data_IF_165849421796
#
_entry.id   IF_165849421796
#
_cell.length_a   1.000
_cell.length_b   1.000
_cell.length_c   1.000
_cell.angle_alpha   90.00
_cell.angle_beta   90.00
_cell.angle_gamma   90.00
#
_symmetry.space_group_name_H-M   'P 1'
#
loop_
_entity.id
_entity.type
_entity.pdbx_description
1 polymer ?
#
# COMPACT_ATOMS: atom_id res chain seq x y z
N UNK A 1 6.89 -2.36 -0.33
CA UNK A 1 8.27 -2.72 0.46
C UNK A 1 9.65 -1.64 -0.34
N UNK A 2 10.52 -1.99 -0.85
CA UNK A 2 11.38 -1.47 -1.46
C UNK A 2 11.05 0.39 -1.92
N UNK A 3 9.93 0.88 -2.35
CA UNK A 3 9.49 2.14 -2.38
C UNK A 3 8.94 2.63 -1.26
N UNK A 4 8.71 1.85 0.12
CA UNK A 4 8.17 2.33 1.07
C UNK A 4 9.42 3.20 2.23
N UNK A 5 9.16 4.17 3.25
CA UNK A 5 9.67 4.25 4.44
C UNK A 5 9.10 4.00 5.67
N UNK A 6 9.77 3.32 6.21
CA UNK A 6 9.55 3.44 7.52
C UNK A 6 9.10 4.60 8.69
N UNK A 7 8.02 4.87 9.15
CA UNK A 7 7.48 5.73 9.94
C UNK A 7 6.89 5.08 11.26
N UNK A 8 7.08 6.12 12.46
CA UNK A 8 6.98 5.67 13.65
C UNK A 8 5.30 6.30 14.02
N UNK A 9 4.41 5.54 13.67
CA UNK A 9 3.45 6.42 14.11
C UNK A 9 2.67 6.61 15.78
N UNK A 10 2.99 7.47 16.30
CA UNK A 10 2.61 7.51 18.15
C UNK A 10 1.35 7.46 17.84
N UNK A 11 0.25 7.66 16.83
CA UNK A 11 -1.10 7.77 16.99
C UNK A 11 -1.23 6.34 17.46
N UNK A 12 -0.90 5.30 16.23
CA UNK A 12 -1.49 4.24 16.74
C UNK A 12 -0.33 3.37 17.83
N UNK A 13 0.52 3.90 18.36
CA UNK A 13 1.41 3.35 19.01
C UNK A 13 2.03 1.84 17.99
N UNK A 14 2.72 2.27 16.45
CA UNK A 14 2.40 1.17 15.40
C UNK A 14 3.89 1.99 14.68
N UNK A 15 4.84 0.83 13.82
CA UNK A 15 6.00 1.15 12.77
C UNK A 15 4.54 0.58 11.67
N UNK A 16 4.84 1.92 10.44
CA UNK A 16 3.82 1.65 9.33
C UNK A 16 5.33 2.27 8.26
N UNK A 17 5.07 1.45 7.25
CA UNK A 17 5.75 0.79 6.08
C UNK A 17 5.06 1.62 4.82
N UNK A 18 5.09 2.78 4.71
CA UNK A 18 4.40 3.64 3.78
C UNK A 18 5.02 3.81 2.24
N UNK A 19 4.07 3.44 1.52
CA UNK A 19 4.88 3.37 -0.10
C UNK A 19 4.26 5.07 -0.40
N UNK A 20 4.87 5.43 -1.23
CA UNK A 20 5.09 6.83 -2.37
C UNK A 20 3.89 7.26 -2.55
N UNK A 21 2.46 6.62 -2.62
CA UNK A 21 0.88 7.29 -2.26
C UNK A 21 0.43 6.91 -1.36
N UNK A 22 1.02 7.27 -0.05
CA UNK A 22 0.80 7.57 1.58
C UNK A 22 0.02 5.85 1.98
N UNK A 23 -0.68 4.86 1.12
CA UNK A 23 -0.79 3.58 1.42
C UNK A 23 0.10 2.65 2.56
N UNK A 24 0.21 2.57 3.61
CA UNK A 24 0.43 1.54 4.15
C UNK A 24 0.62 0.19 4.04
N UNK A 25 1.99 -0.34 4.10
CA UNK A 25 1.99 -1.28 2.61
C UNK A 25 2.30 -2.91 4.29
N UNK A 26 2.88 -2.39 4.86
CA UNK A 26 2.35 -3.20 6.46
C UNK A 26 2.44 -2.26 7.28
N UNK A 27 2.34 -2.87 8.55
CA UNK A 27 1.91 -2.07 9.35
C UNK A 27 2.33 -3.11 11.02
N UNK A 28 3.22 -3.08 12.13
CA UNK A 28 3.14 -3.57 13.15
C UNK A 28 3.19 -3.04 14.19
N UNK A 29 3.52 -3.46 15.95
CA UNK A 29 3.61 -3.30 16.99
C UNK A 29 4.53 -3.91 17.99
N UNK A 30 4.87 -3.37 18.68
CA UNK A 30 5.76 -4.08 19.74
C UNK A 30 5.04 -5.26 20.49
N UNK A 31 4.15 -4.85 21.05
CA UNK A 31 3.63 -6.28 21.06
C UNK A 31 3.99 -7.76 20.41
N UNK A 32 4.02 -7.73 18.71
CA UNK A 32 4.09 -8.60 18.02
C UNK A 32 5.91 -8.84 17.65
N UNK A 33 6.34 -8.00 17.79
CA UNK A 33 7.71 -7.51 17.25
C UNK A 33 8.68 -9.05 17.09
N UNK A 34 8.57 -9.36 18.54
CA UNK A 34 9.50 -10.45 18.70
C UNK A 34 8.76 -12.11 18.32
N UNK A 35 7.58 -12.18 17.92
CA UNK A 35 6.99 -13.17 17.25
C UNK A 35 6.48 -12.87 15.74
N UNK A 36 6.41 -12.09 15.31
CA UNK A 36 6.07 -11.65 14.19
C UNK A 36 7.11 -11.73 12.85
N UNK A 37 6.56 -12.67 12.16
CA UNK A 37 7.80 -13.11 10.82
C UNK A 37 7.23 -12.42 9.81
N UNK A 38 8.31 -11.77 8.72
CA UNK A 38 7.91 -11.05 7.43
C UNK A 38 8.29 -12.31 6.41
N UNK A 39 7.18 -11.95 5.68
CA UNK A 39 6.81 -13.18 4.63
C UNK A 39 7.28 -12.17 3.20
N UNK A 40 7.78 -12.08 2.64
CA UNK A 40 8.59 -11.43 1.14
C UNK A 40 7.98 -12.50 0.09
N UNK A 41 7.67 -11.67 -1.15
CA UNK A 41 7.77 -12.89 -2.03
C UNK A 41 8.97 -12.12 -3.18
N UNK A 42 9.80 -12.93 -3.53
CA UNK A 42 10.66 -12.07 -4.24
C UNK A 42 11.38 -12.87 -5.38
N UNK A 43 12.33 -12.63 -6.36
CA UNK A 43 12.88 -13.18 -7.34
C UNK A 43 14.72 -13.42 -7.48
N UNK A 44 14.99 -12.27 -6.78
CA UNK A 44 16.54 -11.47 -6.79
C UNK A 44 17.01 -11.08 -5.50
N UNK A 45 18.15 -11.82 -5.27
CA UNK A 45 18.61 -11.62 -3.73
C UNK A 45 18.84 -10.43 -3.36
N UNK A 46 19.57 -9.44 -4.08
CA UNK A 46 19.63 -7.83 -3.68
C UNK A 46 18.33 -6.95 -3.07
N UNK A 47 17.64 -7.27 -4.30
CA UNK A 47 15.65 -6.90 -3.45
C UNK A 47 14.88 -7.35 -2.39
N UNK A 48 15.84 -9.16 -2.31
CA UNK A 48 15.47 -9.43 -1.25
C UNK A 48 15.95 -8.48 -0.09
N UNK A 49 17.07 -8.55 0.24
CA UNK A 49 18.16 -8.26 1.21
C UNK A 49 17.80 -6.80 1.17
N UNK A 50 17.57 -6.28 0.61
CA UNK A 50 16.98 -4.09 0.57
C UNK A 50 15.91 -4.20 1.24
N UNK A 51 14.79 -5.23 1.18
CA UNK A 51 13.56 -5.12 1.82
C UNK A 51 13.70 -5.53 3.23
N UNK A 52 14.84 -6.54 3.55
CA UNK A 52 14.89 -7.11 4.56
C UNK A 52 15.34 -6.50 5.69
N UNK A 53 16.37 -5.95 5.12
CA UNK A 53 17.34 -4.64 6.17
C UNK A 53 16.48 -3.63 6.45
N UNK A 54 15.34 -3.23 5.39
CA UNK A 54 14.05 -2.17 6.05
C UNK A 54 13.37 -2.56 7.14
N UNK A 55 12.71 -3.64 7.22
CA UNK A 55 11.88 -4.53 8.31
C UNK A 55 12.73 -4.98 9.55
N UNK A 56 14.00 -5.25 9.42
CA UNK A 56 14.53 -6.27 10.45
C UNK A 56 15.01 -5.74 11.82
N UNK A 57 14.41 -4.42 11.95
CA UNK A 57 14.35 -4.13 13.64
C UNK A 57 13.12 -3.87 13.78
N UNK A 58 12.22 -4.37 13.21
CA UNK A 58 10.16 -4.36 13.65
C UNK A 58 9.90 -5.93 13.55
N UNK A 59 11.41 -6.24 13.49
CA UNK A 59 10.54 -8.18 12.94
C UNK A 59 10.84 -8.99 13.14
N UNK A 60 10.77 -10.20 13.89
CA UNK A 60 11.61 -11.76 14.49
C UNK A 60 12.57 -12.15 13.40
N UNK A 61 11.54 -12.45 12.40
CA UNK A 61 12.13 -13.16 11.28
C UNK A 61 11.93 -12.73 9.75
N UNK A 62 12.72 -13.51 9.24
CA UNK A 62 12.29 -12.91 7.28
C UNK A 62 12.15 -14.04 6.99
N UNK A 63 11.02 -14.29 6.38
CA UNK A 63 10.76 -15.57 5.14
C UNK A 63 10.34 -15.40 3.95
N UNK A 64 11.29 -16.32 3.00
CA UNK A 64 10.92 -16.26 1.69
C UNK A 64 9.76 -16.94 1.28
N UNK A 65 8.66 -16.46 0.65
CA UNK A 65 7.55 -17.32 -0.28
C UNK A 65 7.94 -18.11 -1.56
N UNK A 66 8.05 -19.12 -1.64
CA UNK A 66 8.71 -20.46 -2.59
C UNK A 66 7.30 -21.12 -2.91
N UNK A 67 5.79 -21.26 -2.39
CA UNK A 67 5.21 -22.05 -2.34
C UNK A 67 3.45 -21.25 -3.17
N UNK A 68 3.69 -19.93 -3.32
CA UNK A 68 2.81 -19.19 -4.09
C UNK A 68 2.12 -19.50 -4.98
N UNK A 69 0.89 -20.33 -5.73
CA UNK A 69 1.13 -20.48 -7.34
C UNK A 69 -0.37 -19.27 -8.19
N UNK A 70 -0.27 -18.42 -7.47
CA UNK A 70 -0.86 -17.35 -8.48
C UNK A 70 -0.29 -16.80 -9.75
N UNK A 71 -0.92 -16.02 -10.48
CA UNK A 71 0.19 -16.20 -11.09
C UNK A 71 0.74 -14.55 -11.63
N UNK A 72 0.08 -14.21 -10.94
CA UNK A 72 0.50 -12.92 -10.94
C UNK A 72 2.52 -12.98 -9.67
N UNK A 73 2.48 -13.84 -9.02
CA UNK A 73 4.16 -14.39 -8.28
C UNK A 73 4.62 -15.26 -9.50
N UNK A 74 3.61 -16.18 -10.35
CA UNK A 74 4.74 -16.79 -11.18
C UNK A 74 5.21 -15.76 -12.09
N UNK A 75 4.45 -15.34 -12.75
CA UNK A 75 4.87 -14.44 -14.10
C UNK A 75 5.77 -13.66 -13.49
N UNK A 76 5.71 -13.46 -12.31
CA UNK A 76 7.22 -12.69 -11.68
C UNK A 76 8.58 -13.50 -11.29
N UNK A 77 8.65 -14.68 -11.53
CA UNK A 77 9.38 -15.71 -10.92
C UNK A 77 9.40 -16.34 -9.90
N UNK A 78 8.31 -15.46 -8.59
CA UNK A 78 8.20 -15.53 -7.60
C UNK A 78 7.23 -16.77 -7.13
N UNK A 79 7.08 -16.74 -5.98
CA UNK A 79 6.59 -18.14 -5.12
C UNK A 79 6.96 -19.91 -6.17
N UNK A 80 5.70 -20.20 -6.01
CA UNK A 80 6.15 -21.75 -7.33
C UNK A 80 6.65 -21.50 -8.35
N UNK A 81 7.39 -20.37 -8.76
CA UNK A 81 8.04 -20.43 -10.13
C UNK A 81 9.59 -20.74 -9.36
N UNK A 82 10.50 -20.18 -8.08
CA UNK A 82 11.16 -20.46 -7.87
C UNK A 82 11.91 -21.83 -7.57
N UNK A 83 10.36 -22.90 -7.55
CA UNK A 83 10.48 -24.18 -6.85
C UNK A 83 11.28 -25.07 -8.68
N UNK A 84 11.44 -24.70 -9.23
CA UNK A 84 12.20 -25.07 -10.91
C UNK A 84 13.71 -24.67 -11.01
N UNK A 85 14.25 -22.95 -9.84
CA UNK A 85 15.45 -22.94 -10.31
C UNK A 85 15.97 -22.76 -8.92
N UNK A 86 16.85 -23.89 -8.59
CA UNK A 86 17.34 -24.21 -6.95
C UNK A 86 18.48 -23.39 -7.10
N UNK A 87 19.63 -23.03 -7.90
CA UNK A 87 20.25 -21.69 -8.09
C UNK A 87 19.96 -20.63 -7.84
N UNK A 88 19.13 -19.96 -8.11
CA UNK A 88 17.95 -18.98 -7.58
C UNK A 88 17.67 -18.84 -6.39
N UNK A 89 17.33 -20.16 -5.53
CA UNK A 89 16.84 -20.16 -4.43
C UNK A 89 18.15 -20.22 -3.43
N UNK A 90 19.10 -20.80 -3.59
CA UNK A 90 20.35 -20.56 -3.13
C UNK A 90 20.68 -19.29 -2.82
N UNK A 91 21.41 -18.76 -3.61
CA UNK A 91 21.44 -17.52 -4.59
C UNK A 91 20.45 -16.17 -2.66
N UNK A 92 19.27 -16.60 -3.20
CA UNK A 92 18.32 -15.37 -2.51
C UNK A 92 18.73 -15.89 -0.97
N UNK A 93 18.31 -17.16 -0.67
CA UNK A 93 18.52 -17.60 0.85
C UNK A 93 19.88 -17.39 1.50
N UNK A 94 21.06 -17.68 0.77
CA UNK A 94 22.41 -17.10 1.14
C UNK A 94 22.77 -15.32 1.28
N UNK A 95 22.28 -14.71 0.48
CA UNK A 95 22.00 -13.67 0.36
C UNK A 95 21.42 -12.87 1.72
N UNK A 96 20.23 -13.02 2.24
CA UNK A 96 19.55 -12.79 3.00
C UNK A 96 20.32 -13.37 4.56
N UNK A 97 20.84 -15.15 4.88
CA UNK A 97 21.44 -15.38 5.89
C UNK A 97 22.15 -14.49 6.21
N UNK A 98 23.55 -14.40 5.27
CA UNK A 98 24.39 -13.63 5.78
C UNK A 98 24.34 -12.00 5.53
N UNK A 99 23.24 -12.12 5.27
CA UNK A 99 23.06 -10.27 5.03
C UNK A 99 21.94 -9.29 6.25
N UNK A 100 21.07 -9.82 7.23
CA UNK A 100 20.13 -9.59 8.14
C UNK A 100 20.72 -10.12 9.64
N UNK A 101 20.18 -9.56 10.22
CA UNK A 101 20.24 -10.08 11.65
C UNK A 101 19.48 -11.21 12.34
N UNK A 102 18.67 -11.41 11.70
CA UNK A 102 17.14 -11.88 11.73
C UNK A 102 17.40 -13.36 11.29
N UNK A 103 17.01 -14.29 11.98
CA UNK A 103 16.61 -15.92 11.72
C UNK A 103 16.02 -16.06 9.76
N UNK A 104 16.52 -16.31 9.20
CA UNK A 104 15.94 -16.74 7.55
C UNK A 104 15.19 -17.59 7.45
N UNK A 105 13.87 -17.72 6.96
CA UNK A 105 13.12 -19.18 6.88
C UNK A 105 12.64 -19.07 5.61
N UNK A 106 11.74 -20.25 4.61
CA UNK A 106 11.22 -20.22 3.48
C UNK A 106 10.57 -20.92 3.67
N UNK A 107 9.00 -20.81 2.63
CA UNK A 107 7.50 -21.70 2.46
C UNK A 107 7.58 -21.99 1.39
N UNK A 108 7.91 -23.70 1.04
CA UNK A 108 7.58 -24.44 0.35
C UNK A 108 6.54 -25.00 -0.37
N UNK A 109 6.18 -25.48 -1.51
CA UNK A 109 5.64 -26.49 -1.79
C UNK A 109 5.84 -27.64 -2.06
N UNK A 110 5.82 -28.81 -2.21
CA UNK A 110 6.55 -30.58 -2.63
C UNK A 110 6.10 -30.72 -4.02
N UNK A 111 7.37 -30.95 -4.69
CA UNK A 111 7.56 -31.42 -6.14
C UNK A 111 6.51 -32.58 -6.53
N UNK A 112 6.95 -32.88 -7.83
CA UNK A 112 6.33 -33.99 -8.45
C UNK A 112 7.08 -35.41 -7.33
N UNK A 113 8.18 -35.80 -7.64
CA UNK A 113 8.70 -36.45 -7.08
C UNK A 113 8.82 -36.02 -5.25
N UNK A 114 9.23 -36.84 -4.33
CA UNK A 114 9.41 -36.81 -3.16
C UNK A 114 11.12 -37.38 -3.08
N UNK A 115 11.85 -37.50 -3.84
CA UNK A 115 13.39 -37.45 -4.07
C UNK A 115 13.72 -36.49 -4.59
N UNK A 116 13.25 -35.72 -5.51
CA UNK A 116 12.81 -34.59 -6.15
C UNK A 116 12.45 -32.60 -4.97
N UNK A 117 11.83 -33.35 -4.14
CA UNK A 117 11.89 -32.34 -3.07
C UNK A 117 12.78 -32.97 -2.02
N UNK A 118 13.43 -33.57 -1.63
CA UNK A 118 14.05 -34.12 -0.28
C UNK A 118 15.37 -33.55 -0.97
N UNK A 119 16.01 -33.51 -2.57
CA UNK A 119 17.11 -32.59 -2.57
C UNK A 119 17.20 -31.20 -3.03
N UNK A 120 15.74 -30.83 -3.58
CA UNK A 120 15.75 -29.43 -2.94
C UNK A 120 15.78 -28.75 -1.68
N UNK A 121 14.86 -29.29 -0.78
CA UNK A 121 15.15 -29.12 0.66
C UNK A 121 16.22 -29.24 1.68
N UNK A 122 17.07 -30.26 0.87
CA UNK A 122 18.88 -29.90 1.05
C UNK A 122 19.70 -28.76 0.84
N UNK A 123 19.25 -28.78 -0.60
CA UNK A 123 20.24 -27.37 -0.55
C UNK A 123 19.63 -26.26 -0.05
N UNK A 124 18.36 -26.17 0.17
CA UNK A 124 17.75 -25.19 1.04
C UNK A 124 18.51 -24.98 2.27
N UNK A 125 18.62 -26.20 2.83
CA UNK A 125 19.48 -26.75 4.61
C UNK A 125 20.44 -26.03 4.14
N UNK A 126 21.57 -26.06 3.23
CA UNK A 126 22.73 -25.79 2.91
C UNK A 126 22.46 -24.16 2.76
N UNK A 127 21.70 -23.67 2.31
CA UNK A 127 21.92 -22.13 2.53
C UNK A 127 21.84 -21.05 4.00
N UNK A 128 21.58 -22.28 4.68
CA UNK A 128 22.20 -21.37 6.23
C UNK A 128 20.49 -21.38 6.80
N UNK A 129 19.52 -21.11 6.36
CA UNK A 129 18.04 -21.27 6.90
C UNK A 129 17.60 -21.80 8.13
N UNK A 130 17.36 -20.99 8.97
CA UNK A 130 17.15 -21.69 10.79
C UNK A 130 15.91 -22.44 10.73
N UNK A 131 14.56 -22.53 9.57
CA UNK A 131 13.83 -23.30 9.33
C UNK A 131 12.62 -23.56 8.23
N UNK A 132 12.62 -24.82 7.74
CA UNK A 132 11.43 -24.54 6.52
C UNK A 132 9.80 -24.98 7.11
N UNK A 133 9.23 -24.13 6.23
CA UNK A 133 8.04 -24.50 6.42
C UNK A 133 7.36 -25.01 4.97
N UNK A 134 6.83 -26.32 4.89
CA UNK A 134 6.42 -27.58 3.79
C UNK A 134 5.31 -27.53 3.91
N UNK A 135 4.27 -27.27 2.93
CA UNK A 135 3.27 -27.67 2.36
C UNK A 135 3.31 -28.61 1.57
N UNK A 136 2.51 -30.09 2.64
CA UNK A 136 2.62 -30.88 1.53
C UNK A 136 1.20 -31.31 0.12
N UNK A 137 1.57 -30.11 -0.59
CA UNK A 137 0.45 -30.27 -1.82
C UNK A 137 2.20 -29.57 -2.74
N UNK A 138 1.54 -30.49 -3.93
CA UNK A 138 2.02 -29.74 -5.27
C UNK A 138 1.96 -28.86 -5.54
N UNK A 139 2.60 -27.89 -6.62
CA UNK A 139 1.78 -26.41 -6.96
C UNK A 139 0.33 -26.47 -7.64
N UNK A 140 0.13 -27.40 -8.34
CA UNK A 140 -1.20 -27.75 -8.81
C UNK A 140 -2.05 -27.89 -8.02
N UNK A 141 -1.99 -29.16 -6.92
CA UNK A 141 -2.66 -29.64 -5.98
C UNK A 141 -3.77 -28.40 -5.53
N UNK A 142 -5.12 -28.57 -5.84
CA UNK A 142 -6.11 -27.39 -4.54
C UNK A 142 -6.46 -27.87 -3.15
N UNK A 143 -7.27 -27.06 -2.16
CA UNK A 143 -7.47 -27.39 -0.83
C UNK A 143 -7.78 -28.56 -1.24
N UNK A 144 -9.26 -29.12 -1.94
CA UNK A 144 -9.66 -31.05 -1.83
C UNK A 144 -9.09 -31.64 -2.12
N UNK A 145 -7.71 -31.80 -2.70
CA UNK A 145 -6.84 -32.97 -2.37
C UNK A 145 -6.34 -32.81 -1.16
N UNK A 146 -5.87 -34.45 -0.57
CA UNK A 146 -5.57 -34.32 0.81
C UNK A 146 -4.18 -33.78 0.86
N UNK A 147 -3.26 -33.61 2.17
CA UNK A 147 -2.06 -33.32 2.10
C UNK A 147 -1.12 -34.61 2.41
N UNK A 148 -0.15 -34.73 2.29
CA UNK A 148 1.05 -35.71 1.99
C UNK A 148 1.73 -35.68 2.94
N UNK A 149 1.35 -35.88 4.11
CA UNK A 149 2.46 -35.99 5.39
C UNK A 149 3.22 -37.00 5.28
N UNK A 150 3.31 -37.75 4.80
CA UNK A 150 4.42 -38.88 4.46
C UNK A 150 5.57 -38.40 3.60
N UNK A 151 5.23 -37.18 2.99
CA UNK A 151 6.29 -36.61 2.47
C UNK A 151 6.78 -35.99 3.27
N UNK A 152 6.12 -34.80 4.11
CA UNK A 152 6.39 -33.78 5.26
C UNK A 152 7.52 -34.58 5.85
N UNK A 153 7.02 -36.01 6.55
CA UNK A 153 7.68 -36.94 7.67
C UNK A 153 9.17 -37.24 7.04
N UNK A 154 9.32 -37.57 5.39
CA UNK A 154 10.79 -37.79 4.75
C UNK A 154 11.38 -36.85 4.69
N UNK A 155 10.87 -35.65 4.53
CA UNK A 155 11.72 -34.36 4.72
C UNK A 155 12.54 -33.98 5.82
N UNK A 156 11.53 -34.32 7.20
CA UNK A 156 11.68 -34.25 8.43
C UNK A 156 12.96 -35.07 8.50
N UNK A 157 12.71 -36.23 8.51
CA UNK A 157 13.94 -37.63 8.38
C UNK A 157 14.92 -36.88 7.95
N UNK A 158 15.31 -36.66 6.69
CA UNK A 158 16.17 -35.92 5.78
C UNK A 158 16.96 -34.68 6.13
N UNK A 159 17.01 -33.77 6.76
CA UNK A 159 17.43 -32.63 7.12
C UNK A 159 17.55 -32.47 8.81
N UNK A 160 18.44 -31.82 8.77
CA UNK A 160 18.53 -31.22 10.62
C UNK A 160 17.86 -29.87 11.01
N UNK A 161 17.25 -29.02 10.40
CA UNK A 161 16.68 -28.08 10.28
C UNK A 161 15.77 -27.97 10.71
N UNK A 162 14.85 -27.12 11.59
CA UNK A 162 13.22 -27.36 12.33
C UNK A 162 12.23 -27.97 10.79
N UNK A 163 11.65 -28.50 10.74
CA UNK A 163 10.32 -28.94 9.36
C UNK A 163 9.20 -28.22 10.19
N UNK A 164 8.61 -26.89 9.30
CA UNK A 164 6.92 -26.75 9.92
C UNK A 164 5.88 -27.44 9.51
N UNK A 165 5.27 -28.21 9.52
CA UNK A 165 4.13 -29.06 8.72
C UNK A 165 2.79 -28.04 8.08
N UNK A 166 2.59 -27.55 6.93
CA UNK A 166 1.60 -26.65 6.59
C UNK A 166 0.49 -27.94 5.89
N UNK A 167 -0.94 -27.56 5.98
CA UNK A 167 -1.63 -27.69 4.60
C UNK A 167 -2.58 -28.76 5.14
N UNK A 168 -2.78 -28.82 6.69
CA UNK A 168 -3.67 -29.48 7.86
C UNK A 168 -5.08 -29.52 8.34
N UNK A 169 -5.04 -27.70 7.75
CA UNK A 169 -6.39 -27.15 7.95
C UNK A 169 -7.22 -27.54 7.39
N UNK A 170 -8.85 -28.35 7.99
CA UNK A 170 -10.07 -28.74 7.45
C UNK A 170 -9.93 -30.32 7.46
N UNK A 171 -8.64 -30.85 7.21
CA UNK A 171 -8.58 -32.07 6.76
C UNK A 171 -8.38 -32.88 7.78
N UNK A 172 -7.36 -32.27 8.45
CA UNK A 172 -6.59 -33.20 9.66
C UNK A 172 -7.08 -32.05 11.05
N UNK A 173 -7.05 -30.66 10.54
CA UNK A 173 -6.53 -29.35 11.31
C UNK A 173 -8.24 -28.84 11.84
N UNK A 174 -9.58 -29.09 12.45
CA UNK A 174 -10.24 -28.36 13.35
C UNK A 174 -10.48 -27.73 14.27
N UNK A 175 -9.65 -28.50 15.47
CA UNK A 175 -9.48 -27.69 16.90
C UNK A 175 -8.22 -28.10 17.33
N UNK A 176 -7.98 -27.61 18.48
CA UNK A 176 -6.55 -27.29 19.28
C UNK A 176 -5.60 -28.45 18.98
N UNK A 177 -6.66 -29.61 20.08
CA UNK A 177 -6.32 -31.02 19.61
C UNK A 177 -5.74 -31.81 18.36
N UNK A 178 -6.02 -31.52 17.03
CA UNK A 178 -5.89 -31.97 16.17
C UNK A 178 -4.26 -31.16 15.40
N UNK A 179 -3.63 -30.23 16.43
CA UNK A 179 -2.49 -29.49 15.84
C UNK A 179 -1.57 -30.07 16.51
N UNK A 180 -1.44 -31.07 17.58
CA UNK A 180 -0.77 -32.16 17.86
C UNK A 180 -0.67 -33.67 17.16
N UNK A 181 -2.05 -34.29 16.75
CA UNK A 181 -2.38 -35.32 15.82
C UNK A 181 -1.21 -35.16 14.54
N UNK A 182 -1.61 -33.62 13.72
CA UNK A 182 -0.82 -33.28 12.37
C UNK A 182 0.51 -33.19 12.93
N UNK A 183 0.98 -32.80 14.07
CA UNK A 183 2.59 -32.76 14.15
C UNK A 183 3.34 -33.90 14.15
N UNK A 184 2.25 -34.59 14.97
CA UNK A 184 2.83 -36.58 15.45
C UNK A 184 3.01 -37.09 14.09
N UNK A 185 1.64 -36.84 12.94
CA UNK A 185 1.29 -37.51 11.88
C UNK A 185 2.48 -37.09 10.79
N UNK A 186 2.98 -35.74 10.66
CA UNK A 186 4.39 -35.63 10.09
C UNK A 186 5.97 -35.44 10.80
N UNK A 187 5.80 -36.23 11.68
CA UNK A 187 7.13 -35.84 12.66
C UNK A 187 7.44 -34.11 12.60
N UNK A 188 7.04 -33.43 12.31
CA UNK A 188 7.59 -32.24 11.80
C UNK A 188 7.88 -31.26 13.83
N UNK A 189 9.04 -30.72 13.68
CA UNK A 189 8.61 -29.71 15.06
C UNK A 189 8.49 -28.81 15.08
N UNK A 190 7.32 -28.34 14.39
CA UNK A 190 6.09 -27.24 14.47
C UNK A 190 4.87 -27.31 13.36
N UNK A 191 3.28 -27.24 13.55
CA UNK A 191 3.16 -26.92 12.58
C UNK A 191 2.40 -25.04 12.63
N UNK A 192 2.35 -25.38 11.36
CA UNK A 192 1.38 -23.54 10.19
C UNK A 192 0.03 -23.46 10.43
N UNK A 193 -0.85 -22.96 10.50
CA UNK A 193 -1.92 -23.28 10.45
C UNK A 193 -2.87 -22.41 9.45
N UNK A 194 -3.07 -22.11 8.57
CA UNK A 194 -3.78 -21.17 7.61
C UNK A 194 -5.15 -21.10 7.98
N UNK A 195 -6.11 -22.05 6.94
CA UNK A 195 -7.44 -21.98 6.81
C UNK A 195 -8.14 -21.89 8.19
N UNK A 196 -7.68 -22.83 8.83
CA UNK A 196 -8.31 -23.08 10.14
C UNK A 196 -8.60 -21.58 10.97
N UNK A 197 -7.06 -21.34 10.86
CA UNK A 197 -6.94 -19.36 11.82
C UNK A 197 -7.92 -18.87 11.12
N UNK A 198 -7.66 -18.84 10.06
CA UNK A 198 -8.75 -17.62 9.10
C UNK A 198 -10.37 -17.64 9.10
N UNK A 199 -10.71 -19.11 9.41
CA UNK A 199 -12.21 -19.43 9.46
C UNK A 199 -12.57 -19.16 10.99
N UNK A 200 -11.84 -19.41 12.54
CA UNK A 200 -11.28 -18.90 13.79
C UNK A 200 -9.99 -19.09 14.22
N UNK A 201 -9.44 -17.49 14.49
CA UNK A 201 -8.42 -17.63 15.13
C UNK A 201 -8.19 -18.16 16.29
N UNK A 202 -9.71 -18.37 17.55
CA UNK A 202 -9.33 -19.29 18.66
C UNK A 202 -8.96 -20.78 18.30
N UNK A 203 -8.91 -21.88 17.21
CA UNK A 203 -7.84 -22.52 17.21
C UNK A 203 -6.80 -22.96 17.60
N UNK A 204 -6.15 -21.77 18.48
CA UNK A 204 -4.50 -22.23 19.26
C UNK A 204 -5.15 -22.39 20.31
N UNK A 205 -6.59 -22.08 21.01
CA UNK A 205 -6.96 -22.01 22.39
C UNK A 205 -6.34 -23.08 22.67
N UNK A 206 -5.89 -23.62 23.77
CA UNK A 206 -5.98 -24.92 24.88
C UNK A 206 -7.13 -25.57 24.91
N UNK A 207 -7.88 -24.19 25.51
CA UNK A 207 -9.00 -24.69 26.13
C UNK A 207 -10.72 -24.69 25.17
N UNK A 208 -10.05 -24.68 24.12
CA UNK A 208 -11.35 -24.87 22.87
C UNK A 208 -11.55 -23.57 22.22
N UNK A 209 -12.09 -23.82 20.95
CA UNK A 209 -12.82 -22.78 20.05
C UNK A 209 -13.56 -21.90 21.02
N UNK A 210 -13.24 -20.32 20.74
CA UNK A 210 -14.68 -19.18 20.91
C UNK A 210 -15.44 -19.65 20.61
N UNK A 211 -16.44 -18.88 20.75
CA UNK A 211 -18.25 -18.66 19.66
C UNK A 211 -17.26 -17.15 18.43
N UNK A 212 -18.14 -17.72 17.35
CA UNK A 212 -17.31 -16.92 16.66
C UNK A 212 -17.71 -15.45 16.34
N UNK A 213 -19.12 -15.11 17.47
CA UNK A 213 -19.14 -13.64 17.57
C UNK A 213 -18.55 -13.11 18.55
N UNK A 214 -17.62 -13.53 19.37
CA UNK A 214 -17.07 -12.89 20.40
C UNK A 214 -15.61 -12.82 19.49
N UNK A 215 -15.17 -13.64 18.79
CA UNK A 215 -14.00 -13.76 18.02
C UNK A 215 -13.99 -12.56 16.74
N UNK A 216 -15.03 -12.51 16.21
CA UNK A 216 -15.13 -11.19 15.16
C UNK A 216 -15.16 -9.89 16.02
N UNK A 217 -15.95 -9.88 16.90
CA UNK A 217 -16.15 -8.65 17.72
C UNK A 217 -14.82 -8.54 18.37
N UNK A 218 -13.69 -9.33 18.67
CA UNK A 218 -12.25 -9.17 19.40
C UNK A 218 -11.22 -8.51 17.84
N UNK A 219 -11.87 -8.86 16.36
CA UNK A 219 -10.82 -8.87 15.59
C UNK A 219 -11.58 -7.50 15.07
N UNK A 220 -12.73 -6.85 15.01
CA UNK A 220 -13.27 -5.59 14.58
C UNK A 220 -12.70 -4.67 15.95
N UNK A 221 -12.54 -5.27 17.23
CA UNK A 221 -11.77 -3.88 18.58
C UNK A 221 -10.43 -3.74 17.67
N UNK A 222 -9.44 -4.90 17.10
CA UNK A 222 -8.08 -4.65 17.11
C UNK A 222 -8.30 -3.89 15.51
N UNK A 223 -9.19 -4.21 14.47
CA UNK A 223 -9.16 -3.03 12.80
C UNK A 223 -9.59 -1.80 13.27
N UNK A 224 -10.48 -1.32 14.06
CA UNK A 224 -10.76 -0.12 14.95
C UNK A 224 -9.06 0.44 15.28
N UNK A 225 -8.93 0.05 16.00
CA UNK A 225 -7.53 0.47 16.96
C UNK A 225 -6.40 0.46 16.84
N UNK A 226 -6.26 -0.30 15.24
CA UNK A 226 -4.92 -0.16 14.36
C UNK A 226 -5.58 0.60 12.99
N UNK A 227 -6.51 0.75 12.93
CA UNK A 227 -7.22 1.63 11.66
C UNK A 227 -6.60 0.89 10.67
N UNK A 228 -7.45 -0.04 10.56
CA UNK A 228 -7.11 -1.11 9.61
C UNK A 228 -8.24 -0.86 8.34
N UNK A 229 -7.82 -1.05 6.79
CA UNK A 229 -8.58 -0.14 5.89
C UNK A 229 -9.99 -1.22 5.86
N UNK A 230 -10.79 -0.63 6.03
CA UNK A 230 -12.59 -1.44 6.08
C UNK A 230 -12.56 -2.72 5.37
N UNK A 231 -12.41 -2.35 3.87
CA UNK A 231 -12.42 -3.78 2.58
C UNK A 231 -11.63 -4.82 3.32
N UNK A 232 -10.41 -4.44 4.03
CA UNK A 232 -9.93 -5.85 4.20
C UNK A 232 -10.24 -7.02 5.81
N UNK A 233 -10.63 -5.65 6.54
CA UNK A 233 -12.15 -5.98 7.84
C UNK A 233 -12.94 -6.66 7.20
N UNK A 234 -13.45 -6.03 6.29
CA UNK A 234 -14.41 -6.86 5.65
C UNK A 234 -14.56 -8.43 5.42
N UNK A 235 -13.38 -8.15 4.01
CA UNK A 235 -12.88 -9.57 3.90
C UNK A 235 -12.74 -10.72 4.29
N UNK A 236 -11.80 -10.76 5.92
CA UNK A 236 -11.82 -11.81 6.97
C UNK A 236 -13.00 -11.80 7.68
N UNK A 237 -13.91 -10.62 7.91
CA UNK A 237 -15.16 -11.21 8.79
C UNK A 237 -15.75 -12.27 8.04
N UNK A 238 -16.45 -11.93 6.11
CA UNK A 238 -16.56 -12.64 5.19
C UNK A 238 -16.22 -14.26 5.60
N UNK A 239 -14.74 -13.89 5.51
CA UNK A 239 -14.53 -15.84 5.21
C UNK A 239 -14.03 -16.44 6.74
N UNK A 240 -14.70 -15.59 8.32
CA UNK A 240 -14.72 -15.88 9.32
C UNK A 240 -16.46 -16.52 8.99
N UNK A 241 -17.49 -15.70 8.67
CA UNK A 241 -18.68 -16.07 8.04
C UNK A 241 -18.98 -17.30 7.50
N UNK A 242 -18.37 -17.63 6.24
CA UNK A 242 -18.83 -18.32 5.20
C UNK A 242 -20.03 -18.38 4.85
N UNK A 243 -20.45 -20.24 5.56
CA UNK A 243 -21.98 -20.12 4.96
C UNK A 243 -22.80 -19.31 5.95
N UNK A 244 -22.73 -18.62 6.69
CA UNK A 244 -23.26 -17.73 7.57
C UNK A 244 -23.68 -16.29 7.17
N UNK A 245 -22.60 -16.02 5.79
CA UNK A 245 -23.21 -14.93 5.07
C UNK A 245 -24.58 -14.51 4.84
N UNK A 246 -25.26 -15.20 4.79
CA UNK A 246 -26.64 -15.28 4.24
C UNK A 246 -27.54 -15.01 5.19
N UNK A 247 -27.27 -14.86 6.35
CA UNK A 247 -27.88 -14.12 7.97
C UNK A 247 -27.96 -12.62 7.76
N UNK A 248 -28.96 -12.27 9.16
CA UNK A 248 -29.15 -10.76 8.42
C UNK A 248 -27.79 -10.43 9.11
N UNK A 249 -26.87 -10.61 9.87
CA UNK A 249 -25.85 -10.06 10.00
C UNK A 249 -24.37 -10.00 8.49
N UNK A 250 -24.44 -11.25 8.13
CA UNK A 250 -23.81 -11.05 7.34
C UNK A 250 -24.06 -10.07 6.14
N UNK A 251 -25.58 -10.31 5.78
CA UNK A 251 -25.95 -8.74 4.53
C UNK A 251 -25.80 -7.68 5.10
N UNK A 252 -25.87 -7.32 6.49
CA UNK A 252 -25.73 -5.89 7.28
C UNK A 252 -24.03 -5.92 6.31
N UNK A 253 -22.97 -6.68 7.23
CA UNK A 253 -21.56 -6.46 6.88
C UNK A 253 -21.28 -6.46 5.43
N UNK A 254 -21.95 -7.38 4.06
CA UNK A 254 -21.99 -6.88 2.57
C UNK A 254 -22.59 -5.56 2.50
N UNK A 255 -23.13 -4.64 2.88
CA UNK A 255 -23.85 -3.81 2.76
C UNK A 255 -22.50 -2.37 2.97
N UNK A 256 -22.23 -3.05 4.28
CA UNK A 256 -21.21 -2.06 4.70
C UNK A 256 -19.52 -1.16 4.30
N UNK A 257 -19.91 0.15 4.03
CA UNK A 257 -19.12 1.11 2.95
C UNK A 257 -18.10 1.56 4.31
N UNK A 258 -18.01 1.28 5.68
CA UNK A 258 -16.90 2.06 6.22
C UNK A 258 -16.80 1.60 7.29
N UNK A 259 -15.60 1.86 8.08
CA UNK A 259 -15.75 0.94 9.71
C UNK A 259 -16.62 0.85 10.98
N UNK A 260 -17.39 2.33 10.72
CA UNK A 260 -18.47 2.34 11.44
C UNK A 260 -19.31 1.75 10.87
N UNK A 261 -19.81 1.41 9.72
CA UNK A 261 -20.92 0.35 9.30
C UNK A 261 -20.56 -1.21 9.50
N UNK A 262 -19.51 -1.68 9.75
CA UNK A 262 -18.83 -2.62 10.17
C UNK A 262 -19.00 -2.71 11.99
N UNK A 263 -18.72 -2.06 12.29
CA UNK A 263 -19.06 -1.47 13.96
C UNK A 263 -20.32 -1.78 14.43
N UNK A 264 -21.16 -0.99 13.21
CA UNK A 264 -23.09 -1.05 13.84
C UNK A 264 -23.87 -2.56 13.45
N UNK A 265 -22.93 -3.07 12.25
CA UNK A 265 -23.58 -4.52 12.24
C UNK A 265 -23.73 -5.16 13.07
N UNK A 266 -22.55 -4.98 14.01
CA UNK A 266 -21.80 -5.97 15.14
C UNK A 266 -21.89 -5.45 16.45
N UNK A 267 -23.41 -4.20 16.82
CA UNK A 267 -23.18 -4.28 17.82
C UNK A 267 -22.43 -2.80 19.11
N UNK A 268 -21.31 -2.41 18.00
CA UNK A 268 -20.46 -2.00 18.45
C UNK A 268 -20.08 -0.30 18.05
N UNK A 269 -21.34 0.33 17.67
CA UNK A 269 -20.89 1.84 17.60
C UNK A 269 -20.54 2.30 18.32
N UNK A 270 -20.97 2.46 19.85
CA UNK A 270 -20.34 2.98 21.12
C UNK A 270 -18.60 2.60 21.53
N UNK A 271 -18.17 1.77 21.21
CA UNK A 271 -16.97 1.13 21.03
C UNK A 271 -16.27 2.08 20.10
N UNK A 272 -17.04 2.10 18.64
CA UNK A 272 -16.11 2.75 17.69
C UNK A 272 -16.20 4.32 17.74
N UNK A 273 -16.76 4.54 18.46
CA UNK A 273 -16.74 6.28 18.53
C UNK A 273 -15.92 6.44 19.74
N UNK A 274 -16.30 5.95 21.28
CA UNK A 274 -14.64 5.64 21.84
C UNK A 274 -13.63 5.93 21.78
N UNK A 275 -13.44 4.70 20.59
CA UNK A 275 -12.04 4.26 20.19
C UNK A 275 -11.67 5.80 18.94
N UNK A 276 -12.76 6.35 18.23
CA UNK A 276 -12.78 7.20 17.21
C UNK A 276 -12.03 8.74 17.90
N UNK A 277 -12.96 9.06 19.13
CA UNK A 277 -12.31 10.18 20.17
C UNK A 277 -11.53 9.92 20.97
N UNK A 278 -10.56 8.73 21.09
CA UNK A 278 -9.68 8.71 21.46
C UNK A 278 -8.00 8.52 20.79
N UNK A 279 -8.47 8.36 19.86
CA UNK A 279 -7.68 8.57 18.57
C UNK A 279 -7.14 10.45 17.95
N UNK A 280 -8.51 10.65 18.39
CA UNK A 280 -8.37 12.26 17.39
C UNK A 280 -7.64 13.31 19.24
N UNK A 281 -8.45 13.09 20.02
CA UNK A 281 -7.74 13.72 21.45
C UNK A 281 -6.25 13.42 21.08
N UNK A 282 -5.41 12.20 20.89
CA UNK A 282 -4.02 11.74 20.47
C UNK A 282 -3.29 12.62 19.88
N UNK A 283 -4.09 12.45 18.55
CA UNK A 283 -3.68 13.36 17.65
C UNK A 283 -3.39 14.59 17.76
N UNK A 284 -4.33 15.31 18.59
CA UNK A 284 -4.06 16.61 18.65
C UNK A 284 -2.88 16.49 19.59
N UNK A 285 -3.13 16.00 20.70
CA UNK A 285 -1.93 16.41 21.97
C UNK A 285 -0.30 16.21 21.01
N UNK A 286 -0.34 15.54 20.28
CA UNK A 286 0.76 15.01 19.54
C UNK A 286 0.84 16.44 18.63
N UNK A 287 0.04 16.98 18.31
CA UNK A 287 0.54 18.16 17.13
C UNK A 287 0.88 19.14 17.91
N UNK A 288 0.15 19.57 19.11
CA UNK A 288 0.55 20.76 20.01
C UNK A 288 2.17 20.16 20.84
N UNK A 289 2.33 18.68 21.31
CA UNK A 289 3.93 18.29 21.34
C UNK A 289 5.10 19.19 20.28
N UNK A 290 4.58 18.92 19.23
CA UNK A 290 5.60 18.77 18.08
C UNK A 290 5.74 21.09 18.11
N UNK A 291 4.66 20.86 18.16
CA UNK A 291 4.78 22.68 18.12
C UNK A 291 5.58 23.72 19.45
N UNK A 292 5.62 23.14 20.09
CA UNK A 292 6.64 23.41 21.34
C UNK A 292 7.75 22.43 21.11
N UNK A 293 8.48 21.94 20.09
CA UNK A 293 9.25 21.32 20.21
C UNK A 293 10.32 21.47 19.02
N UNK A 294 9.68 22.02 17.82
CA UNK A 294 10.29 22.77 16.73
C UNK A 294 11.10 23.82 16.99
N UNK A 295 12.10 24.32 18.23
CA UNK A 295 12.83 25.31 18.12
C UNK A 295 14.29 25.20 16.91
N UNK A 296 13.51 25.28 15.90
CA UNK A 296 14.55 25.66 14.63
C UNK A 296 14.94 26.80 14.46
N UNK A 297 14.76 27.80 15.30
CA UNK A 297 15.04 28.99 14.10
C UNK A 297 13.88 29.82 12.99
N UNK A 298 13.02 29.87 14.21
CA UNK A 298 11.44 30.20 13.11
C UNK A 298 12.41 31.73 12.26
N UNK A 299 12.55 31.95 11.60
CA UNK A 299 12.02 33.36 10.72
C UNK A 299 10.36 33.55 10.78
N UNK A 300 10.44 34.53 12.25
CA UNK A 300 9.04 35.09 12.70
C UNK A 300 8.21 35.67 11.47
N UNK A 301 8.60 35.97 10.61
CA UNK A 301 8.53 36.79 9.61
C UNK A 301 7.79 36.34 8.61
N UNK A 302 7.89 34.98 8.40
CA UNK A 302 7.09 34.14 7.09
C UNK A 302 5.26 33.59 7.86
N UNK A 303 4.41 34.18 7.52
CA UNK A 303 3.07 33.38 7.45
C UNK A 303 3.06 32.05 6.79
N UNK A 304 2.88 30.85 7.74
CA UNK A 304 2.75 29.33 6.96
C UNK A 304 1.52 29.25 7.07
N UNK A 305 1.35 28.43 5.85
CA UNK A 305 -0.15 27.44 5.85
C UNK A 305 -0.23 26.19 4.82
N UNK A 306 -0.63 25.46 5.28
CA UNK A 306 -0.84 23.97 4.55
C UNK A 306 -1.54 23.55 3.26
N UNK A 307 -1.17 24.18 1.87
CA UNK A 307 -2.15 24.02 1.43
C UNK A 307 -1.01 23.47 -0.07
N UNK A 308 -1.96 23.24 -0.95
CA UNK A 308 -1.41 22.68 -2.61
C UNK A 308 -2.29 23.21 -3.53
N UNK A 309 -1.59 22.81 -4.57
CA UNK A 309 -2.28 23.76 -5.98
C UNK A 309 -2.72 22.36 -6.96
N UNK A 310 -3.90 22.51 -6.92
CA UNK A 310 -4.64 21.47 -7.52
C UNK A 310 -5.11 21.74 -9.11
N UNK A 311 -4.33 21.83 -9.96
CA UNK A 311 -4.78 22.80 -11.59
C UNK A 311 -6.23 22.04 -11.73
N UNK A 312 -6.99 21.12 -11.40
CA UNK A 312 -8.60 20.93 -11.52
C UNK A 312 -8.95 21.83 -11.01
N UNK A 313 -9.18 22.28 -9.74
CA UNK A 313 -9.84 23.25 -9.83
C UNK A 313 -10.07 25.05 -10.04
N UNK A 314 -9.11 25.12 -10.82
CA UNK A 314 -8.98 26.37 -11.53
C UNK A 314 -9.57 26.28 -13.09
N UNK A 315 -9.90 27.62 -13.63
CA UNK A 315 -10.40 27.68 -15.08
C UNK A 315 -8.36 27.24 -15.56
N UNK A 316 -8.37 26.89 -17.12
CA UNK A 316 -7.08 26.78 -17.71
C UNK A 316 -6.56 28.16 -17.83
N UNK A 317 -6.88 29.32 -18.15
CA UNK A 317 -6.58 30.97 -18.08
C UNK A 317 -6.33 31.68 -16.72
N UNK A 318 -6.68 30.81 -15.67
CA UNK A 318 -6.18 31.36 -14.40
C UNK A 318 -5.67 30.60 -13.67
N UNK A 319 -4.27 31.26 -12.65
CA UNK A 319 -3.99 30.74 -11.39
C UNK A 319 -3.60 31.61 -10.54
N UNK A 320 -3.87 30.67 -9.40
CA UNK A 320 -3.69 31.40 -7.87
C UNK A 320 -2.09 33.13 -8.15
N UNK A 321 -1.18 32.45 -8.77
CA UNK A 321 -0.04 33.16 -8.95
C UNK A 321 -0.42 34.39 -9.74
N UNK A 322 -0.76 34.46 -10.93
CA UNK A 322 -1.24 35.20 -11.84
C UNK A 322 -2.66 36.22 -11.39
N UNK A 323 -3.20 35.51 -10.64
CA UNK A 323 -4.40 36.35 -9.59
C UNK A 323 -3.32 37.33 -8.59
N UNK A 324 -3.01 36.85 -7.95
CA UNK A 324 -2.26 37.94 -6.75
C UNK A 324 -1.42 38.61 -7.59
N UNK A 325 -0.77 38.55 -8.75
CA UNK A 325 0.06 39.51 -9.38
C UNK A 325 -0.96 40.73 -9.76
N UNK A 326 -2.36 40.22 -10.72
CA UNK A 326 -2.78 41.33 -10.83
C UNK A 326 -3.68 42.07 -9.96
N UNK A 327 -4.07 41.46 -8.70
CA UNK A 327 -4.52 41.93 -7.44
C UNK A 327 -3.35 43.07 -7.01
N UNK A 328 -2.46 42.91 -6.83
CA UNK A 328 -0.98 43.95 -6.85
C UNK A 328 -0.90 45.12 -7.14
N UNK A 329 -1.14 44.47 -8.66
CA UNK A 329 -1.25 45.67 -9.91
C UNK A 329 -2.25 46.99 -9.44
N UNK A 330 -3.46 46.19 -9.10
CA UNK A 330 -4.75 47.02 -8.62
C UNK A 330 -4.83 48.09 -7.90
N UNK A 331 -4.16 47.37 -6.20
CA UNK A 331 -4.02 47.61 -5.31
C UNK A 331 -2.85 48.74 -5.35
N UNK A 332 -1.90 48.68 -6.11
CA UNK A 332 -0.57 49.68 -6.10
C UNK A 332 0.70 48.85 -5.30
N UNK A 333 0.47 47.76 -5.08
CA UNK A 333 1.43 47.37 -4.76
C UNK A 333 2.79 47.16 -5.22
N UNK A 334 3.79 46.56 -4.79
CA UNK A 334 5.40 45.73 -5.78
C UNK A 334 4.69 44.36 -6.63
N UNK A 335 5.33 43.97 -7.05
CA UNK A 335 5.15 42.87 -7.95
C UNK A 335 5.42 41.77 -7.10
N UNK A 336 4.74 40.62 -6.66
CA UNK A 336 4.96 39.21 -5.82
C UNK A 336 6.08 39.09 -5.85
N UNK A 337 7.41 39.00 -5.09
CA UNK A 337 8.51 38.08 -5.33
C UNK A 337 8.52 36.60 -4.74
N UNK A 338 9.00 35.88 -5.49
CA UNK A 338 9.03 34.03 -4.57
C UNK A 338 10.64 33.51 -5.08
N UNK A 339 11.19 33.16 -3.75
CA UNK A 339 11.65 32.64 -3.47
C UNK A 339 11.66 30.87 -3.22
N UNK A 340 12.93 30.18 -3.88
CA UNK A 340 12.01 28.82 -3.97
C UNK A 340 13.68 27.93 -3.38
N UNK A 341 13.39 26.93 -2.40
CA UNK A 341 14.19 26.16 -1.68
C UNK A 341 14.12 25.28 -2.49
N UNK A 342 14.95 24.07 -2.44
CA UNK A 342 14.90 22.76 -3.03
C UNK A 342 15.78 21.65 -1.77
N UNK A 343 14.33 20.76 -1.58
CA UNK A 343 14.97 20.08 -0.20
C UNK A 343 16.06 18.97 -1.29
N UNK A 344 17.62 18.67 -0.43
CA UNK A 344 18.67 17.85 -1.04
C UNK A 344 18.19 16.48 -0.64
N UNK A 345 17.56 16.07 -0.06
CA UNK A 345 17.16 14.87 0.56
C UNK A 345 16.44 14.18 -0.59
N UNK A 346 14.79 14.69 -1.16
CA UNK A 346 13.76 14.13 -1.90
C UNK A 346 13.66 15.08 -3.12
N UNK A 347 14.65 16.45 -3.78
CA UNK A 347 14.15 17.26 -4.50
C UNK A 347 12.96 17.53 -4.53
N UNK A 348 12.28 18.01 -3.62
CA UNK A 348 10.49 18.87 -3.15
C UNK A 348 11.02 20.32 -3.21
N UNK A 349 10.30 21.27 -3.71
CA UNK A 349 10.29 22.14 -3.38
C UNK A 349 9.11 23.17 -2.71
N UNK A 350 9.88 23.94 -1.80
CA UNK A 350 9.00 25.07 -1.12
C UNK A 350 9.12 26.15 -1.54
N UNK A 351 8.29 27.08 -1.96
CA UNK A 351 8.45 28.37 -2.35
C UNK A 351 7.75 29.46 -1.04
N UNK A 352 8.64 30.95 -0.77
CA UNK A 352 8.16 31.75 -0.10
C UNK A 352 7.51 33.07 -1.49
N UNK A 353 6.61 33.85 -1.12
CA UNK A 353 6.13 34.47 -1.41
C UNK A 353 6.26 36.43 -0.54
N UNK A 354 6.52 37.52 -1.39
CA UNK A 354 6.77 38.44 -0.50
C UNK A 354 5.50 39.48 -1.08
N UNK A 355 4.59 40.05 -0.50
CA UNK A 355 3.83 40.95 -0.89
C UNK A 355 3.35 41.91 0.35
N UNK A 356 3.53 43.09 -0.27
CA UNK A 356 3.79 44.32 0.84
C UNK A 356 4.60 44.15 2.40
N UNK A 357 6.00 43.30 1.45
CA UNK A 357 7.10 43.27 2.45
C UNK A 357 6.46 42.01 3.80
N UNK A 358 5.06 41.34 3.77
CA UNK A 358 5.11 40.15 4.58
C UNK A 358 5.42 38.61 3.87
N UNK A 359 5.88 38.04 4.26
CA UNK A 359 6.23 36.93 3.71
C UNK A 359 5.02 36.02 4.04
N UNK A 360 5.02 34.53 2.89
CA UNK A 360 3.77 33.80 3.05
C UNK A 360 4.39 32.56 2.19
N UNK A 361 3.99 31.60 3.20
CA UNK A 361 4.68 29.96 2.31
C UNK A 361 3.69 29.12 2.81
N UNK A 362 3.81 27.90 1.74
CA UNK A 362 2.99 26.40 2.21
C UNK A 362 3.89 25.30 3.04
N UNK A 363 3.40 25.02 4.05
CA UNK A 363 3.60 24.12 4.72
C UNK A 363 4.27 22.58 4.07
N UNK A 364 3.54 22.32 2.74
CA UNK A 364 3.36 21.42 2.22
C UNK A 364 4.51 21.85 1.02
N UNK A 365 5.38 20.42 0.52
CA UNK A 365 6.33 21.05 -0.17
C UNK A 365 6.11 19.91 -1.30
N UNK A 366 6.76 20.42 -2.93
CA UNK A 366 5.58 20.57 -4.30
C UNK A 366 7.08 19.57 -5.10
N UNK A 367 6.17 19.02 -5.89
CA UNK A 367 7.55 17.74 -6.73
C UNK A 367 8.06 19.25 -8.02
N UNK A 368 7.52 20.69 -8.09
CA UNK A 368 8.16 21.30 -8.83
C UNK A 368 7.89 22.81 -8.24
N UNK A 369 9.41 23.88 -8.55
CA UNK A 369 9.05 25.14 -8.55
C UNK A 369 7.71 25.58 -8.68
N UNK A 370 7.08 25.35 -10.01
CA UNK A 370 6.11 25.59 -10.66
C UNK A 370 4.77 25.49 -9.13
N UNK A 371 4.68 24.63 -9.09
CA UNK A 371 3.92 24.36 -7.61
C UNK A 371 4.23 24.91 -6.77
N UNK A 372 5.18 24.51 -6.31
CA UNK A 372 5.59 25.74 -4.97
C UNK A 372 5.14 27.09 -4.73
N UNK A 373 5.30 27.42 -6.21
CA UNK A 373 5.07 29.15 -6.16
C UNK A 373 3.35 28.68 -6.24
N UNK A 374 2.58 28.11 -6.82
CA UNK A 374 1.53 28.55 -7.01
C UNK A 374 0.48 28.18 -5.15
N UNK A 375 1.23 27.56 -4.81
CA UNK A 375 1.01 27.02 -3.46
C UNK A 375 1.13 27.97 -2.64
N UNK A 376 2.67 28.89 -2.34
CA UNK A 376 3.25 30.03 -1.77
C UNK A 376 1.51 31.40 -2.27
N UNK A 377 1.71 31.28 -3.32
CA UNK A 377 0.38 32.64 -3.84
C UNK A 377 -1.12 32.14 -3.14
N UNK A 378 -1.63 30.89 -3.36
CA UNK A 378 -2.45 30.24 -2.72
C UNK A 378 -2.52 30.83 -1.05
N UNK A 379 -1.41 30.42 -0.02
CA UNK A 379 -1.19 30.52 0.84
C UNK A 379 -1.12 32.50 1.38
N UNK A 380 -0.84 33.16 0.37
CA UNK A 380 -0.94 34.78 0.35
C UNK A 380 -2.53 35.15 0.62
N UNK A 381 -2.86 34.77 -0.64
CA UNK A 381 -4.16 35.05 -1.09
C UNK A 381 -5.34 34.48 -0.30
N UNK A 382 -5.41 33.25 0.66
CA UNK A 382 -6.26 32.72 1.84
C UNK A 382 -5.93 33.74 3.33
N UNK A 383 -4.94 34.24 3.32
CA UNK A 383 -4.65 34.83 4.93
C UNK A 383 -5.01 36.12 4.42
N UNK A 384 -4.89 36.54 3.17
CA UNK A 384 -5.35 38.08 2.82
C UNK A 384 -7.12 38.44 2.83
N UNK A 385 -7.43 37.08 2.75
CA UNK A 385 -9.14 37.07 2.31
C UNK A 385 -9.21 36.92 0.99
N UNK A 386 -8.54 37.24 0.31
CA UNK A 386 -8.94 37.11 -1.31
C UNK A 386 -9.08 35.45 -2.09
N UNK A 387 -10.10 36.02 -2.94
CA UNK A 387 -10.23 34.75 -4.23
C UNK A 387 -9.13 34.16 -4.94
N UNK A 388 -8.98 32.84 -4.46
CA UNK A 388 -7.86 32.40 -5.76
C UNK A 388 -8.04 32.10 -7.08
N UNK A 389 -9.26 32.45 -7.53
CA UNK A 389 -9.99 32.31 -8.75
C UNK A 389 -10.08 31.07 -9.14
N UNK A 390 -10.62 30.38 -8.16
CA UNK A 390 -11.41 29.01 -8.50
C UNK A 390 -12.44 28.42 -9.33
N UNK A 391 -12.68 27.69 -9.53
CA UNK A 391 -14.32 27.31 -10.77
C UNK A 391 -15.53 27.63 -9.74
N UNK A 392 -15.64 27.54 -8.65
CA UNK A 392 -17.10 27.55 -7.56
C UNK A 392 -16.87 29.21 -6.84
N UNK A 393 -15.88 29.95 -7.46
CA UNK A 393 -15.84 30.74 -6.42
C UNK A 393 -16.75 31.98 -7.63
N UNK A 394 -17.75 32.38 -6.79
CA UNK A 394 -18.71 33.57 -7.52
C UNK A 394 -17.85 34.49 -7.67
N UNK A 395 -16.67 35.40 -8.58
CA UNK A 395 -16.27 36.35 -8.53
C UNK A 395 -16.65 36.81 -10.07
N UNK A 396 -16.83 37.73 -10.61
CA UNK A 396 -17.55 38.73 -11.55
C UNK A 396 -15.77 38.80 -11.85
N UNK A 397 -15.11 37.99 -13.04
CA UNK A 397 -14.04 38.39 -13.49
C UNK A 397 -13.19 39.43 -14.13
N UNK A 398 -13.99 40.97 -13.55
CA UNK A 398 -13.61 42.40 -14.08
C UNK A 398 -11.72 42.30 -13.59
N UNK A 399 -11.25 41.77 -12.69
CA UNK A 399 -9.52 41.79 -12.57
C UNK A 399 -9.27 40.90 -14.25
N UNK A 400 -9.31 40.34 -14.57
CA UNK A 400 -8.66 39.76 -16.20
C UNK A 400 -8.65 40.34 -17.11
N UNK A 401 -9.57 41.30 -17.26
CA UNK A 401 -10.34 42.10 -18.41
C UNK A 401 -9.05 42.39 -19.89
N UNK A 402 -9.22 41.23 -20.79
CA UNK A 402 -7.98 41.81 -21.71
C UNK A 402 -7.49 43.02 -22.47
N UNK A 403 -6.45 42.86 -22.21
CA UNK A 403 -5.31 44.23 -23.85
C UNK A 403 -5.63 43.77 -24.71
N UNK A 404 -6.49 44.27 -25.87
CA UNK A 404 -6.50 44.03 -27.30
C UNK A 404 -5.23 45.21 -27.53
N UNK A 405 -4.28 43.92 -27.94
CA UNK A 405 -3.47 45.17 -28.91
C UNK A 405 -4.10 45.75 -30.31
N UNK A 406 -3.97 47.01 -30.32
CA UNK A 406 -4.08 47.49 -31.93
C UNK A 406 -2.79 47.50 -32.49
N UNK A 407 -2.79 46.30 -33.27
CA UNK A 407 -1.72 46.39 -34.39
C UNK A 407 -2.23 47.06 -35.77
N UNK A 408 -1.94 48.00 -35.98
CA UNK A 408 -2.39 49.08 -37.34
C UNK A 408 -1.35 49.02 -38.31
N UNK A 409 -1.68 47.90 -39.10
CA UNK A 409 -1.05 48.04 -40.67
C UNK A 409 -1.78 47.44 -41.84
N UNK A 410 -1.71 48.89 -42.23
CA UNK A 410 -2.03 49.04 -43.90
C UNK A 410 -2.43 47.75 -44.49
N UNK A 411 -3.75 48.38 -45.17
CA UNK A 411 -4.05 48.97 -46.48
C UNK A 411 -3.20 47.56 -47.84
N UNK A 412 -4.25 46.33 -47.95
CA UNK A 412 -4.12 46.58 -49.32
C UNK A 412 -5.40 45.95 -49.28
N UNK A 413 -5.87 46.26 -51.12
CA UNK A 413 -7.75 45.63 -51.68
C UNK A 413 -7.67 44.21 -52.22
N UNK A 414 -8.39 43.62 -52.46
CA UNK A 414 -8.49 42.65 -53.51
C UNK A 414 -9.98 42.29 -53.41
N UNK A 415 -11.45 42.35 -54.26
CA UNK A 415 -12.47 41.63 -54.51
C UNK A 415 -12.84 40.43 -54.60
N UNK A 416 -14.02 39.78 -54.39
CA UNK A 416 -14.41 38.14 -54.89
C UNK A 416 -14.50 37.19 -54.20
N UNK A 417 -15.29 36.17 -53.97
CA UNK A 417 -16.60 36.50 -54.59
C UNK A 417 -17.18 34.72 -53.92
N UNK A 418 -18.14 35.08 -53.67
CA UNK A 418 -19.06 33.73 -53.77
C UNK A 418 -19.21 32.37 -54.21
N UNK A 419 -19.78 31.49 -53.12
CA UNK A 419 -20.85 30.34 -53.28
C UNK A 419 -20.34 29.02 -53.12
N UNK A 420 -21.25 27.72 -52.81
CA UNK A 420 -21.60 26.66 -52.80
C UNK A 420 -20.70 25.79 -52.58
N UNK A 421 -20.59 25.35 -51.67
CA UNK A 421 -20.72 23.40 -51.91
C UNK A 421 -20.03 22.28 -51.68
N UNK A 422 -20.17 20.75 -51.61
CA UNK A 422 -19.62 19.41 -51.62
C UNK A 422 -18.37 18.98 -51.29
N UNK A 423 -18.96 18.28 -50.66
CA UNK A 423 -18.37 16.66 -50.17
C UNK A 423 -16.75 16.43 -50.35
N UNK A 424 -16.65 14.84 -50.08
CA UNK A 424 -15.72 14.00 -50.52
C UNK A 424 -14.27 13.62 -49.44
N UNK A 425 -14.08 12.38 -48.98
CA UNK A 425 -13.38 11.84 -47.68
C UNK A 425 -11.94 11.59 -49.05
N UNK A 426 -11.03 11.69 -47.85
CA UNK A 426 -9.86 10.53 -48.33
C UNK A 426 -9.68 9.99 -47.16
N UNK A 427 -9.07 8.98 -46.49
CA UNK A 427 -8.30 7.99 -45.96
C UNK A 427 -7.26 7.40 -47.17
N UNK A 428 -6.33 7.28 -46.23
CA UNK A 428 -5.55 6.91 -47.08
C UNK A 428 -5.42 5.42 -46.45
N UNK A 429 -4.31 4.33 -47.07
CA UNK A 429 -4.74 2.58 -47.20
C UNK A 429 -3.81 2.07 -46.27
N UNK A 430 -3.79 0.56 -45.81
CA UNK A 430 -3.02 -0.65 -45.41
C UNK A 430 -2.93 -1.57 -45.99
N UNK A 431 -1.93 -2.40 -46.77
CA UNK A 431 -2.04 -3.22 -47.39
C UNK A 431 -2.50 -4.70 -46.91
N UNK A 432 -2.56 -5.35 -47.57
CA UNK A 432 -3.19 -7.10 -47.08
C UNK A 432 -2.38 -8.08 -48.72
N UNK A 433 -3.04 -9.32 -48.37
CA UNK A 433 -3.02 -10.67 -47.48
C UNK A 433 -1.65 -11.15 -48.22
N UNK A 434 -1.76 -12.61 -47.43
CA UNK A 434 -1.82 -14.24 -47.97
C UNK A 434 -0.48 -14.98 -47.43
N UNK A 435 -0.28 -15.64 -46.78
CA UNK A 435 -1.17 -16.93 -46.92
C UNK A 435 -1.02 -17.79 -45.33
N UNK A 436 -1.70 -18.53 -45.32
CA UNK A 436 -2.79 -19.29 -45.37
C UNK A 436 -2.95 -20.56 -44.31
N UNK A 437 -4.70 -20.89 -43.87
CA UNK A 437 -5.08 -21.96 -42.87
C UNK A 437 -6.36 -22.80 -43.92
N UNK A 438 -6.41 -23.84 -43.74
CA UNK A 438 -7.30 -24.91 -44.39
C UNK A 438 -6.86 -26.07 -42.93
N UNK A 439 -8.40 -26.57 -42.46
CA UNK A 439 -8.77 -27.29 -42.08
C UNK A 439 -9.45 -28.90 -43.05
N UNK A 440 -8.95 -30.07 -42.50
CA UNK A 440 -10.59 -30.90 -42.74
C UNK A 440 -9.96 -32.43 -42.68
N UNK A 441 -9.38 -33.58 -42.02
CA UNK A 441 -10.01 -34.44 -41.83
C UNK A 441 -9.57 -35.28 -40.37
#
# INVERSE_FOLDING_TARGET
>A
MLQCKRVVNDILGTVDFVAPNERVVFRTCEREKDCVVFQMGTADAERALAVAKLVENDVAGIDVNMGCPKEYSTKGGMGAALLSDPDRIESILTTLVNGVSRPVTCKIRILPSKEETIRLVKRIEQAGVAAIAVHGRKKEERPQHPVQCDVIKAITEAVSIPVIANGGSHDFIKEYSDLRTFQEATTASSVMVARAAMWNPSVFRKEGSLPLKDVMQEYIKYAVRYDNHYTNTKYCLCQMLREQLENAQGKKLHAAQSLQEICEAFEMSSFFQEASDFLEKKKVSLQVKNQNNDDYTEDTDVIKMAVRFDKREYPPQITPKMYLLEWCRKEKLLQPAYETIERPRDRLFCSVVTVADQKYSSTLWEKSKKLAEQAAAIACLRTLGLPEGKRNENTNHTLLNKRKRQDQELLNCGEHGDSFATEALCKKPHFLPKTSLCNGS
#
